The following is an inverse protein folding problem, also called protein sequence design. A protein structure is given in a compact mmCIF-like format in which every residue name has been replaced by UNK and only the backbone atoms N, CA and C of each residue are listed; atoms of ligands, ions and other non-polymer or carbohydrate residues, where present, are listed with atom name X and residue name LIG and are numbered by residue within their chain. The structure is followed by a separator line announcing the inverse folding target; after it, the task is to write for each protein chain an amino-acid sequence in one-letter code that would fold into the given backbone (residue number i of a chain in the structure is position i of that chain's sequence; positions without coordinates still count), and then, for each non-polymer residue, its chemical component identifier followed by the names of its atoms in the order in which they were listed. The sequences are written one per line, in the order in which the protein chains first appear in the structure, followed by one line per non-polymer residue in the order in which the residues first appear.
data_IF_488906297100
#
_entry.id   IF_488906297100
#
_cell.length_a   1.000
_cell.length_b   1.000
_cell.length_c   1.000
_cell.angle_alpha   90.00
_cell.angle_beta   90.00
_cell.angle_gamma   90.00
#
_symmetry.space_group_name_H-M   'P 1'
#
loop_
_entity.id
_entity.type
_entity.pdbx_description
1 polymer ?
#
# COMPACT_ATOMS: atom_id res chain seq x y z
N UNK A 1 -2.86 19.87 7.44
CA UNK A 1 -3.55 19.30 8.73
C UNK A 1 -3.46 17.83 9.36
N UNK A 2 -2.92 17.03 10.68
CA UNK A 2 -2.64 16.17 10.60
C UNK A 2 -3.46 15.46 11.49
N UNK A 3 -4.39 15.30 11.69
CA UNK A 3 -5.36 14.76 12.84
C UNK A 3 -4.82 13.12 13.20
N UNK A 4 -4.04 12.72 14.40
CA UNK A 4 -3.45 11.50 14.18
C UNK A 4 -4.22 10.95 16.04
N UNK A 5 -5.06 11.62 15.86
CA UNK A 5 -6.16 10.90 17.47
C UNK A 5 -6.96 11.81 17.53
N UNK A 6 -8.62 11.70 17.92
CA UNK A 6 -9.65 12.18 18.49
C UNK A 6 -10.78 11.04 18.75
N UNK A 7 -12.12 11.91 18.35
CA UNK A 7 -13.42 11.04 18.63
C UNK A 7 -13.57 10.92 16.87
N UNK A 8 -14.28 9.17 16.45
CA UNK A 8 -14.77 9.58 15.26
C UNK A 8 -15.82 10.50 14.79
N UNK A 9 -15.85 11.40 13.94
CA UNK A 9 -16.70 12.69 13.41
C UNK A 9 -15.88 13.77 13.83
N UNK A 10 -15.01 14.01 14.41
CA UNK A 10 -14.48 15.28 15.03
C UNK A 10 -14.90 16.16 14.30
N UNK A 11 -14.57 16.06 12.94
CA UNK A 11 -15.11 17.28 11.80
C UNK A 11 -16.04 16.52 11.49
N UNK A 12 -17.20 17.40 11.08
CA UNK A 12 -18.52 16.85 10.78
C UNK A 12 -19.36 18.22 9.80
N UNK A 13 -20.32 18.09 9.56
CA UNK A 13 -21.35 18.72 8.53
C UNK A 13 -21.77 19.87 9.49
N UNK A 14 -21.23 19.97 11.07
CA UNK A 14 -21.71 21.03 11.48
C UNK A 14 -20.59 21.81 12.14
N UNK A 15 -19.24 21.62 11.56
CA UNK A 15 -18.01 21.95 12.27
C UNK A 15 -17.33 22.33 11.21
N UNK A 16 -17.64 21.74 9.97
CA UNK A 16 -16.06 21.64 8.84
C UNK A 16 -15.71 22.88 8.12
N UNK A 17 -17.04 23.80 8.56
CA UNK A 17 -16.51 25.33 7.94
C UNK A 17 -15.49 25.84 8.82
N UNK A 18 -15.36 25.51 10.17
CA UNK A 18 -14.19 26.03 10.50
C UNK A 18 -12.72 25.82 10.58
N UNK A 19 -12.51 25.07 9.18
CA UNK A 19 -11.10 24.59 8.67
C UNK A 19 -10.77 26.11 7.81
N UNK A 20 -11.67 26.69 7.60
CA UNK A 20 -12.04 28.25 6.77
C UNK A 20 -12.41 29.23 7.39
N UNK A 21 -10.66 30.32 7.32
CA UNK A 21 -11.29 31.34 7.64
C UNK A 21 -12.22 32.52 7.27
N UNK A 22 -12.19 33.80 7.89
CA UNK A 22 -13.78 34.98 7.84
C UNK A 22 -13.69 35.07 6.01
N UNK A 23 -12.54 35.25 5.17
CA UNK A 23 -12.35 35.23 3.90
C UNK A 23 -12.71 34.41 3.10
N UNK A 24 -13.35 32.81 3.42
CA UNK A 24 -13.57 31.63 3.36
C UNK A 24 -11.78 30.68 2.40
N UNK A 25 -10.85 31.28 2.94
CA UNK A 25 -9.44 30.53 2.58
C UNK A 25 -9.44 29.68 3.44
N UNK A 26 -8.95 28.29 2.62
CA UNK A 26 -8.32 27.41 3.38
C UNK A 26 -6.96 27.15 4.76
N UNK A 27 -7.84 27.16 6.01
CA UNK A 27 -6.89 27.01 6.98
C UNK A 27 -5.87 26.12 6.77
N UNK A 28 -5.83 25.10 6.25
CA UNK A 28 -5.20 24.46 5.84
C UNK A 28 -4.58 23.64 4.11
N UNK A 29 -3.73 23.73 3.84
CA UNK A 29 -3.32 23.06 2.19
C UNK A 29 -3.59 21.73 2.10
N UNK A 30 -3.31 20.81 3.01
CA UNK A 30 -3.77 19.47 3.06
C UNK A 30 -4.07 18.97 4.22
N UNK A 31 -4.78 18.00 3.98
CA UNK A 31 -5.19 17.42 5.33
C UNK A 31 -5.07 15.69 5.02
N UNK A 32 -3.97 15.01 6.41
CA UNK A 32 -3.70 13.56 6.13
C UNK A 32 -4.51 13.03 7.46
N UNK A 33 -5.29 12.25 7.05
CA UNK A 33 -6.41 11.38 7.82
C UNK A 33 -4.97 10.59 8.75
N UNK A 34 -4.74 10.31 9.67
CA UNK A 34 -4.28 10.12 10.46
C UNK A 34 -4.71 8.63 11.52
N UNK A 35 -5.84 9.19 11.68
CA UNK A 35 -6.77 8.86 12.69
C UNK A 35 -8.33 8.51 12.26
N UNK A 36 -8.34 6.96 12.62
CA UNK A 36 -9.89 6.13 11.32
C UNK A 36 -10.68 7.19 11.70
N UNK A 37 -11.40 6.82 10.61
CA UNK A 37 -12.75 7.78 10.34
C UNK A 37 -12.66 9.19 11.44
N UNK A 38 -11.95 10.51 11.73
CA UNK A 38 -11.95 11.76 11.97
C UNK A 38 -13.11 12.64 11.45
N UNK A 39 -13.10 12.22 10.23
CA UNK A 39 -13.98 13.80 9.40
C UNK A 39 -14.89 12.35 9.02
N UNK A 40 -15.72 12.93 9.11
CA UNK A 40 -17.23 12.35 8.58
C UNK A 40 -17.50 12.42 7.03
N UNK A 41 -18.27 10.82 6.58
CA UNK A 41 -17.74 11.07 4.59
C UNK A 41 -18.25 12.18 4.09
N UNK A 42 -19.85 13.18 4.34
CA UNK A 42 -20.07 14.29 3.96
C UNK A 42 -19.04 15.26 4.40
N UNK A 43 -18.51 15.73 5.40
CA UNK A 43 -17.85 16.49 5.73
C UNK A 43 -16.36 16.50 4.77
N UNK A 44 -15.92 15.09 4.40
CA UNK A 44 -14.74 15.06 3.69
C UNK A 44 -15.20 15.58 2.31
N UNK A 45 -16.24 15.47 1.28
CA UNK A 45 -16.47 16.33 0.20
C UNK A 45 -16.96 17.50 0.24
N UNK A 46 -17.14 18.12 1.19
CA UNK A 46 -17.34 19.57 1.29
C UNK A 46 -16.18 20.09 1.45
N UNK A 47 -15.28 19.90 2.25
CA UNK A 47 -14.04 20.18 2.65
C UNK A 47 -12.99 19.85 1.16
N UNK A 48 -13.04 19.28 0.09
CA UNK A 48 -12.28 18.87 -1.05
C UNK A 48 -13.05 19.93 -1.84
N UNK A 49 -14.67 19.92 -2.27
CA UNK A 49 -15.24 20.64 -2.66
C UNK A 49 -14.64 22.54 -2.74
N UNK A 50 -14.57 22.55 -1.18
CA UNK A 50 -13.30 24.03 -1.25
C UNK A 50 -12.18 24.22 -1.23
N UNK A 51 -11.71 23.24 -2.07
CA UNK A 51 -10.27 23.41 -2.16
C UNK A 51 -9.20 22.94 -1.27
N UNK A 52 -9.92 22.19 -0.25
CA UNK A 52 -8.52 21.02 0.90
C UNK A 52 -8.48 20.03 0.14
N UNK A 53 -7.30 19.38 -0.30
CA UNK A 53 -7.17 18.07 -0.43
C UNK A 53 -6.77 17.10 0.93
N UNK A 54 -7.58 15.87 0.50
CA UNK A 54 -7.88 15.05 2.11
C UNK A 54 -7.24 14.22 1.70
N UNK A 55 -5.88 13.19 2.00
CA UNK A 55 -5.76 11.86 1.99
C UNK A 55 -6.40 11.11 3.35
N UNK A 56 -7.58 10.21 2.70
CA UNK A 56 -8.33 9.56 3.58
C UNK A 56 -7.79 8.67 4.37
N UNK A 57 -7.96 8.37 5.54
CA UNK A 57 -7.40 7.27 6.76
C UNK A 57 -6.48 5.98 5.53
N UNK A 58 -7.44 5.37 5.02
CA UNK A 58 -7.30 3.99 4.76
C UNK A 58 -6.18 4.22 3.42
N UNK A 59 -5.71 5.46 3.45
CA UNK A 59 -4.48 5.80 2.62
C UNK A 59 -3.35 6.00 3.33
N UNK A 60 -3.97 7.30 4.55
CA UNK A 60 -2.46 7.58 5.77
C UNK A 60 -2.04 6.91 6.19
N UNK A 61 -3.33 5.91 7.09
CA UNK A 61 -2.41 4.83 8.53
C UNK A 61 -2.30 3.53 7.80
N UNK A 62 -2.37 2.96 6.74
CA UNK A 62 -2.08 1.93 5.96
C UNK A 62 -0.66 1.41 6.10
N UNK A 63 0.47 2.28 6.82
CA UNK A 63 1.79 1.69 7.13
C UNK A 63 1.85 0.76 8.27
N UNK A 64 1.09 1.26 9.11
CA UNK A 64 0.80 -0.10 10.48
C UNK A 64 0.49 -1.13 9.93
N UNK A 65 -0.60 -1.36 8.61
CA UNK A 65 -0.83 -2.84 8.71
C UNK A 65 0.22 -3.37 7.61
N UNK A 66 0.82 -2.96 6.90
CA UNK A 66 1.98 -3.35 6.19
C UNK A 66 2.90 -3.46 7.02
N UNK A 67 3.12 -2.82 8.15
CA UNK A 67 4.20 -2.94 9.61
C UNK A 67 4.13 -4.57 10.00
N UNK A 68 2.75 -4.58 10.43
CA UNK A 68 2.58 -6.18 11.14
C UNK A 68 2.59 -7.19 10.02
N UNK A 69 2.65 -7.11 8.75
CA UNK A 69 2.98 -8.17 7.96
C UNK A 69 4.29 -8.35 8.00
N UNK A 70 5.22 -7.21 7.67
CA UNK A 70 6.69 -7.85 8.02
C UNK A 70 7.07 -7.74 9.37
N UNK A 71 6.27 -8.07 10.53
CA UNK A 71 6.67 -8.65 11.58
C UNK A 71 6.28 -10.02 12.00
N UNK A 72 5.17 -10.48 11.73
CA UNK A 72 4.70 -11.72 10.71
C UNK A 72 6.32 -12.65 10.26
N UNK A 73 6.20 -12.27 8.94
CA UNK A 73 7.72 -12.48 8.25
C UNK A 73 8.66 -12.21 9.01
N UNK A 74 8.96 -11.54 9.79
CA UNK A 74 10.03 -11.78 10.85
C UNK A 74 10.54 -12.86 11.74
N UNK A 75 9.13 -13.03 12.14
CA UNK A 75 9.16 -13.91 13.03
C UNK A 75 9.16 -15.09 12.73
N UNK A 76 8.74 -15.42 11.33
CA UNK A 76 8.51 -16.56 10.55
C UNK A 76 9.83 -17.08 9.85
N UNK A 77 10.75 -15.79 10.08
CA UNK A 77 11.99 -16.18 9.01
C UNK A 77 13.40 -16.32 10.00
N UNK A 78 13.30 -15.63 11.03
CA UNK A 78 14.35 -15.66 12.30
C UNK A 78 13.66 -16.22 13.74
N UNK A 79 14.41 -16.46 14.50
CA UNK A 79 14.71 -17.19 15.93
C UNK A 79 14.65 -15.67 16.77
N UNK A 80 14.34 -15.81 17.92
CA UNK A 80 14.50 -14.73 18.78
C UNK A 80 15.67 -13.78 18.71
N UNK A 81 16.96 -15.20 18.83
CA UNK A 81 18.52 -14.24 19.13
C UNK A 81 18.80 -14.10 17.71
N UNK A 82 18.10 -14.85 16.37
CA UNK A 82 18.78 -13.77 15.52
C UNK A 82 18.02 -12.24 15.12
N UNK A 83 16.46 -12.41 15.37
CA UNK A 83 15.63 -11.07 15.52
C UNK A 83 16.18 -9.78 16.01
N UNK A 84 16.89 -10.42 17.66
CA UNK A 84 17.33 -9.36 18.19
C UNK A 84 18.58 -8.65 17.59
N UNK A 85 19.35 -9.97 16.61
CA UNK A 85 20.88 -9.38 16.26
C UNK A 85 20.61 -8.61 15.36
N UNK A 86 19.32 -8.87 14.69
CA UNK A 86 19.52 -7.94 12.85
C UNK A 86 18.13 -6.80 13.48
N UNK A 87 17.76 -6.97 14.43
CA UNK A 87 16.70 -5.99 14.76
C UNK A 87 16.49 -4.33 14.01
N UNK A 88 17.73 -3.67 14.46
CA UNK A 88 17.93 -2.44 13.67
C UNK A 88 17.87 -2.22 12.23
N UNK A 89 18.55 -3.17 11.43
CA UNK A 89 19.08 -3.34 10.45
C UNK A 89 17.77 -3.64 9.70
N UNK A 90 17.09 -5.09 10.32
CA UNK A 90 15.62 -5.07 9.74
C UNK A 90 14.35 -4.16 9.97
N UNK A 91 14.88 -3.02 10.80
CA UNK A 91 13.59 -2.17 10.90
C UNK A 91 14.01 -1.10 9.92
N UNK A 92 14.88 -0.77 10.16
CA UNK A 92 15.86 0.22 8.93
C UNK A 92 15.12 -0.11 7.74
N UNK A 93 15.25 -1.29 7.20
CA UNK A 93 14.45 -1.76 6.01
C UNK A 93 13.54 -1.81 5.38
N UNK A 94 12.82 -2.09 6.95
CA UNK A 94 11.02 -1.94 6.40
C UNK A 94 10.75 -0.76 6.68
N UNK A 95 11.24 0.36 7.01
CA UNK A 95 10.88 1.83 6.64
C UNK A 95 10.89 2.28 5.51
N UNK A 96 12.20 1.86 4.67
CA UNK A 96 12.18 2.74 3.63
C UNK A 96 11.06 1.65 3.00
N UNK A 97 10.88 0.19 3.12
CA UNK A 97 9.70 0.09 2.20
C UNK A 97 8.11 0.47 2.67
N UNK A 98 8.27 1.18 3.61
CA UNK A 98 7.11 2.29 4.06
C UNK A 98 7.05 3.33 2.97
N UNK A 99 8.15 3.86 3.37
CA UNK A 99 8.49 5.45 2.77
C UNK A 99 7.71 4.95 1.20
N UNK A 100 8.89 4.10 0.69
CA UNK A 100 8.71 3.98 -0.84
C UNK A 100 6.99 3.47 -1.09
N UNK A 101 6.36 3.03 -0.75
CA UNK A 101 5.01 2.85 -0.48
C UNK A 101 3.88 3.64 -0.13
N UNK A 102 4.07 4.58 0.85
CA UNK A 102 3.35 6.16 0.95
C UNK A 102 3.75 6.87 -0.48
N UNK A 103 4.33 7.07 -1.19
CA UNK A 103 5.61 7.62 -1.89
C UNK A 103 4.35 6.91 -2.87
N UNK A 104 4.13 5.84 -3.53
CA UNK A 104 3.98 5.27 -4.47
C UNK A 104 2.05 5.38 -4.58
N UNK A 105 1.69 5.54 -3.83
CA UNK A 105 -0.08 5.37 -3.18
C UNK A 105 -0.43 6.82 -3.44
N UNK A 106 0.56 7.63 -2.61
CA UNK A 106 0.16 9.29 -2.58
C UNK A 106 0.20 9.66 -4.23
N UNK A 107 2.01 9.25 -4.77
CA UNK A 107 1.87 9.80 -5.92
C UNK A 107 0.41 9.43 -7.01
N UNK A 108 0.20 8.29 -7.27
CA UNK A 108 -1.17 7.74 -7.81
C UNK A 108 -2.03 8.17 -7.77
N UNK A 109 -3.07 8.64 -6.74
CA UNK A 109 -3.74 9.63 -5.87
C UNK A 109 -3.71 10.91 -6.77
N UNK A 110 -2.40 11.73 -6.75
CA UNK A 110 -2.38 12.88 -7.43
C UNK A 110 -2.25 12.90 -8.86
N UNK A 111 -1.81 12.32 -9.10
CA UNK A 111 -1.83 11.58 -10.95
C UNK A 111 -2.88 11.28 -11.15
N UNK A 112 -3.93 10.50 -10.79
CA UNK A 112 -5.58 10.30 -11.29
C UNK A 112 -6.21 12.06 -10.76
N UNK A 113 -6.17 12.65 -9.80
CA UNK A 113 -6.72 13.77 -9.59
C UNK A 113 -6.34 14.87 -10.97
N UNK A 114 -5.69 14.69 -11.36
CA UNK A 114 -4.63 15.65 -12.68
C UNK A 114 -5.46 14.93 -13.51
N UNK A 115 -5.61 13.82 -13.89
CA UNK A 115 -6.02 13.06 -14.74
C UNK A 115 -7.64 13.57 -15.19
N UNK A 116 -8.05 13.11 -13.94
CA UNK A 116 -9.43 13.85 -13.57
C UNK A 116 -9.57 15.14 -14.05
N UNK A 117 -8.67 16.02 -14.07
CA UNK A 117 -8.65 17.35 -14.32
C UNK A 117 -9.47 18.07 -13.14
N UNK A 118 -9.29 17.26 -12.08
CA UNK A 118 -9.43 18.10 -10.72
C UNK A 118 -11.44 17.17 -10.46
N UNK A 119 -11.99 16.79 -11.38
CA UNK A 119 -13.23 16.54 -11.12
C UNK A 119 -13.61 15.54 -10.08
N UNK A 120 -12.67 14.54 -9.60
CA UNK A 120 -12.68 13.58 -8.85
C UNK A 120 -12.12 13.80 -7.44
N UNK A 121 -12.98 13.50 -6.17
CA UNK A 121 -12.32 13.73 -5.26
C UNK A 121 -11.24 12.50 -5.21
N UNK A 122 -10.00 13.01 -3.95
CA UNK A 122 -9.01 12.25 -3.28
C UNK A 122 -9.46 11.03 -2.50
N UNK A 123 -10.40 11.07 -1.84
CA UNK A 123 -11.09 9.99 -1.02
C UNK A 123 -11.45 9.32 -1.90
N UNK A 124 -11.60 9.44 -3.39
CA UNK A 124 -12.83 9.00 -4.12
C UNK A 124 -11.22 8.16 -5.24
N UNK A 125 -10.63 8.44 -5.61
CA UNK A 125 -10.07 8.09 -5.83
C UNK A 125 -8.78 6.97 -5.12
N UNK A 126 -8.67 7.44 -3.79
CA UNK A 126 -7.91 6.61 -2.97
C UNK A 126 -8.68 5.05 -2.78
N UNK A 127 -9.91 5.50 -2.77
CA UNK A 127 -11.30 4.02 -2.20
C UNK A 127 -10.47 3.15 -3.98
N UNK A 128 -10.83 4.09 -5.03
CA UNK A 128 -10.85 3.38 -6.61
C UNK A 128 -9.53 2.35 -6.49
N UNK A 129 -8.51 2.70 -6.08
CA UNK A 129 -7.39 2.65 -6.20
C UNK A 129 -7.21 1.01 -5.15
N UNK A 130 -7.94 1.04 -4.13
CA UNK A 130 -7.64 -0.05 -3.23
C UNK A 130 -8.43 -0.77 -3.57
N UNK A 131 -9.56 -0.96 -4.84
CA UNK A 131 -10.19 -1.61 -4.55
C UNK A 131 -9.78 -2.43 -5.94
N UNK A 132 -9.17 -1.50 -6.89
CA UNK A 132 -8.21 -2.13 -7.87
C UNK A 132 -6.96 -2.92 -7.70
N UNK A 133 -6.35 -2.74 -6.52
CA UNK A 133 -5.00 -3.55 -5.87
C UNK A 133 -5.88 -4.72 -5.60
N UNK A 134 -7.04 -5.07 -4.40
CA UNK A 134 -7.52 -5.73 -4.03
C UNK A 134 -8.15 -7.25 -4.76
N UNK A 135 -8.87 -6.24 -5.78
CA UNK A 135 -9.22 -7.14 -7.47
C UNK A 135 -8.40 -8.14 -7.52
N UNK A 136 -7.44 -7.35 -8.44
CA UNK A 136 -5.96 -7.69 -8.98
C UNK A 136 -5.56 -9.02 -8.13
N UNK A 137 -4.88 -8.64 -6.72
CA UNK A 137 -4.52 -9.41 -5.76
C UNK A 137 -5.19 -10.65 -6.05
N UNK A 138 -6.81 -10.43 -5.81
CA UNK A 138 -7.75 -11.84 -5.51
C UNK A 138 -7.59 -12.47 -6.84
N UNK A 139 -7.43 -12.02 -8.17
CA UNK A 139 -7.70 -12.88 -9.19
C UNK A 139 -6.58 -13.50 -8.91
N UNK A 140 -4.92 -12.97 -8.69
CA UNK A 140 -3.51 -13.43 -8.89
C UNK A 140 -3.48 -14.28 -7.80
N UNK A 141 -3.65 -14.37 -7.02
CA UNK A 141 -3.92 -15.30 -5.97
C UNK A 141 -4.71 -16.51 -5.89
N UNK A 142 -5.99 -16.09 -6.48
CA UNK A 142 -6.85 -17.23 -6.80
C UNK A 142 -6.47 -18.61 -8.15
N UNK A 143 -5.72 -17.81 -8.86
CA UNK A 143 -4.56 -18.52 -10.04
C UNK A 143 -2.93 -18.93 -9.75
N UNK A 144 -2.65 -18.67 -8.49
CA UNK A 144 -1.24 -18.75 -8.30
C UNK A 144 -1.42 -20.11 -7.34
N UNK A 145 -2.44 -20.15 -6.34
CA UNK A 145 -2.69 -21.16 -5.28
C UNK A 145 -3.31 -22.72 -5.97
N UNK A 146 -3.91 -22.55 -7.13
CA UNK A 146 -4.03 -23.74 -8.07
C UNK A 146 -3.43 -24.32 -8.57
N UNK A 147 -1.82 -23.49 -9.16
CA UNK A 147 -0.74 -23.67 -9.40
C UNK A 147 0.38 -23.63 -9.10
N UNK A 148 0.98 -24.00 -8.04
CA UNK A 148 1.83 -24.41 -6.98
C UNK A 148 3.28 -24.32 -7.93
N UNK A 149 3.20 -25.20 -8.74
CA UNK A 149 3.90 -25.43 -9.31
C UNK A 149 4.60 -23.96 -10.12
N UNK A 150 4.12 -23.13 -10.46
CA UNK A 150 4.39 -21.77 -11.15
C UNK A 150 5.06 -20.68 -10.58
N UNK A 151 4.95 -20.39 -8.96
CA UNK A 151 5.77 -20.25 -8.04
C UNK A 151 7.53 -20.38 -7.77
N UNK A 152 7.58 -21.28 -7.82
CA UNK A 152 9.15 -21.69 -7.66
C UNK A 152 9.98 -21.13 -8.95
N UNK A 153 9.14 -20.68 -10.19
CA UNK A 153 9.75 -20.23 -11.41
C UNK A 153 10.82 -19.28 -10.70
N UNK A 154 12.03 -19.10 -11.27
CA UNK A 154 12.80 -17.88 -10.99
C UNK A 154 12.44 -16.53 -11.04
N UNK A 155 11.18 -16.09 -11.73
CA UNK A 155 10.73 -14.65 -11.52
C UNK A 155 10.08 -14.51 -10.73
N UNK A 156 8.99 -15.48 -10.26
CA UNK A 156 8.41 -15.26 -8.96
C UNK A 156 9.10 -15.33 -8.14
N UNK A 157 10.26 -15.87 -7.83
CA UNK A 157 10.99 -16.10 -7.00
C UNK A 157 11.82 -14.91 -6.35
N UNK A 158 12.10 -14.23 -7.26
CA UNK A 158 12.76 -12.65 -7.43
C UNK A 158 11.62 -11.39 -6.80
N UNK A 159 10.48 -12.05 -7.18
CA UNK A 159 9.22 -11.35 -7.02
C UNK A 159 8.99 -11.44 -5.23
N UNK A 160 8.79 -12.43 -4.82
CA UNK A 160 8.80 -12.48 -3.60
C UNK A 160 9.85 -12.28 -2.62
N UNK A 161 11.08 -12.10 -3.21
CA UNK A 161 12.58 -11.63 -2.55
C UNK A 161 12.53 -9.96 -2.82
N UNK A 162 12.19 -9.65 -3.74
CA UNK A 162 12.25 -8.01 -3.84
C UNK A 162 10.91 -7.49 -2.79
N UNK A 163 9.97 -8.01 -2.24
CA UNK A 163 9.12 -7.76 -1.55
C UNK A 163 9.26 -7.20 0.10
N UNK A 164 10.73 -8.43 0.28
CA UNK A 164 11.23 -8.91 1.57
C UNK A 164 12.31 -7.77 1.83
N UNK A 165 12.33 -7.53 3.06
CA UNK A 165 13.63 -6.49 3.78
C UNK A 165 14.75 -6.90 3.05
N UNK A 166 15.38 -5.92 2.71
CA UNK A 166 16.80 -5.95 2.04
C UNK A 166 17.98 -6.84 2.91
N UNK A 167 17.98 -6.75 4.48
CA UNK A 167 18.79 -7.89 4.57
C UNK A 167 18.27 -9.42 5.07
N UNK A 168 17.21 -9.47 4.54
CA UNK A 168 16.67 -10.48 4.33
C UNK A 168 16.88 -11.15 2.90
N UNK A 169 17.22 -10.24 1.65
CA UNK A 169 17.55 -10.40 0.28
C UNK A 169 18.77 -10.64 0.48
N UNK A 170 19.82 -9.81 1.29
CA UNK A 170 20.93 -9.87 0.76
C UNK A 170 21.77 -11.01 1.49
N UNK A 171 21.59 -11.66 2.79
CA UNK A 171 22.04 -12.57 3.29
C UNK A 171 21.20 -14.07 3.32
N UNK A 172 22.71 -14.67 2.62
CA UNK A 172 22.55 -16.58 1.96
C UNK A 172 21.26 -16.86 3.26
N UNK A 173 21.71 -17.01 4.39
CA UNK A 173 21.15 -16.88 5.45
C UNK A 173 19.82 -17.20 6.07
N UNK A 174 19.47 -15.76 5.80
CA UNK A 174 17.59 -15.68 5.27
C UNK A 174 16.64 -15.76 4.07
N UNK A 175 17.70 -15.67 2.95
CA UNK A 175 17.07 -15.86 1.44
C UNK A 175 16.56 -17.16 1.18
N UNK A 176 17.35 -18.28 1.52
CA UNK A 176 17.78 -19.35 2.02
C UNK A 176 16.46 -20.36 2.53
N UNK A 177 16.01 -19.34 3.30
CA UNK A 177 14.63 -19.67 4.23
C UNK A 177 13.42 -19.42 3.61
N UNK A 178 13.58 -18.59 2.53
CA UNK A 178 11.72 -17.46 2.45
C UNK A 178 11.12 -19.14 1.36
N UNK A 179 12.11 -20.20 1.11
CA UNK A 179 10.95 -20.67 0.42
C UNK A 179 10.38 -21.77 1.12
N UNK A 180 10.80 -22.18 3.03
CA UNK A 180 10.22 -22.15 3.46
C UNK A 180 9.31 -21.85 4.16
N UNK A 181 8.52 -20.50 3.56
CA UNK A 181 7.55 -19.99 4.22
C UNK A 181 6.05 -20.84 3.55
N UNK A 182 5.18 -20.69 4.27
CA UNK A 182 4.00 -21.32 4.08
C UNK A 182 3.49 -21.12 2.72
N UNK A 183 3.03 -21.59 1.76
CA UNK A 183 2.64 -21.86 0.64
C UNK A 183 1.85 -20.19 0.64
N UNK A 184 0.83 -20.74 1.21
CA UNK A 184 -0.17 -19.36 1.00
C UNK A 184 0.14 -17.89 1.09
N UNK A 185 1.67 -17.74 1.82
CA UNK A 185 2.23 -16.51 2.67
C UNK A 185 2.91 -16.12 1.39
N UNK A 186 3.69 -17.08 0.67
CA UNK A 186 4.54 -17.10 -0.70
C UNK A 186 3.62 -16.55 -1.51
N UNK A 187 2.30 -16.99 -2.12
CA UNK A 187 1.69 -16.50 -2.98
C UNK A 187 1.10 -15.50 -2.88
N UNK A 188 0.11 -15.04 -1.60
CA UNK A 188 -0.12 -13.44 -1.17
C UNK A 188 0.86 -12.58 -1.10
N UNK A 189 2.06 -12.91 -1.08
CA UNK A 189 2.92 -11.68 -1.25
C UNK A 189 3.19 -11.75 -2.46
N UNK A 190 3.13 -12.30 -3.45
CA UNK A 190 3.44 -12.66 -4.95
C UNK A 190 2.53 -11.95 -5.71
N UNK A 191 1.35 -12.15 -4.94
CA UNK A 191 0.18 -11.52 -5.93
C UNK A 191 0.04 -10.34 -5.42
N UNK A 192 0.21 -10.00 -4.39
CA UNK A 192 0.04 -8.20 -3.71
C UNK A 192 1.15 -7.64 -4.19
N UNK A 193 2.47 -8.08 -4.47
CA UNK A 193 3.52 -7.25 -5.34
C UNK A 193 3.40 -7.14 -6.76
N UNK A 194 2.45 -8.08 -6.90
CA UNK A 194 2.61 -7.86 -8.68
C UNK A 194 1.38 -6.91 -9.05
N UNK A 195 -0.21 -7.28 -7.94
CA UNK A 195 -1.35 -6.22 -8.21
C UNK A 195 -0.75 -4.85 -7.99
N UNK A 196 0.09 -4.42 -6.95
CA UNK A 196 0.69 -3.13 -6.56
C UNK A 196 1.70 -2.53 -7.64
N UNK A 197 2.42 -3.49 -8.22
CA UNK A 197 3.04 -2.85 -8.91
C UNK A 197 2.81 -2.45 -10.64
N UNK A 198 1.17 -3.48 -10.49
CA UNK A 198 1.03 -3.12 -11.96
C UNK A 198 -0.34 -1.55 -12.06
N UNK A 199 -0.79 -1.81 -10.87
CA UNK A 199 -1.34 -0.66 -10.52
C UNK A 199 -1.15 0.51 -10.29
N UNK A 200 0.25 1.02 -9.55
CA UNK A 200 0.72 1.95 -9.46
C UNK A 200 1.33 2.33 -10.99
N UNK A 201 2.17 1.39 -11.72
CA UNK A 201 2.99 1.57 -13.17
C UNK A 201 1.42 1.80 -14.48
N UNK A 202 0.18 1.43 -14.59
CA UNK A 202 -0.80 1.88 -14.87
C UNK A 202 -1.66 0.65 -15.54
N UNK A 203 -1.54 -0.24 -15.17
CA UNK A 203 -2.64 -1.61 -15.05
C UNK A 203 -2.25 -2.45 -16.23
N UNK A 204 -2.98 -3.47 -15.96
CA UNK A 204 -2.88 -4.21 -17.31
C UNK A 204 -3.91 -4.47 -18.02
N UNK A 205 -3.78 -4.54 -19.64
CA UNK A 205 -4.54 -4.24 -20.64
C UNK A 205 -4.02 -5.68 -21.24
N UNK A 206 -5.48 -6.62 -21.42
CA UNK A 206 -5.78 -7.72 -20.96
C UNK A 206 -5.01 -8.32 -22.91
N UNK A 207 -4.43 -9.41 -22.74
CA UNK A 207 -5.28 -10.79 -22.10
C UNK A 207 -4.32 -11.37 -20.59
N UNK A 208 -5.25 -11.41 -19.15
CA UNK A 208 -4.92 -11.41 -17.72
C UNK A 208 -3.30 -12.73 -17.65
N UNK A 209 -3.59 -14.16 -18.10
CA UNK A 209 -2.32 -15.03 -18.34
C UNK A 209 -1.16 -14.43 -18.87
N UNK A 210 -0.93 -14.16 -19.81
CA UNK A 210 0.15 -13.69 -20.74
C UNK A 210 0.67 -12.78 -20.44
N UNK A 211 0.20 -11.63 -19.84
CA UNK A 211 0.37 -10.32 -19.28
C UNK A 211 1.00 -10.75 -17.94
N UNK A 212 0.31 -11.41 -17.05
CA UNK A 212 0.75 -11.76 -15.84
C UNK A 212 2.27 -12.58 -16.01
N UNK A 213 2.24 -13.35 -16.63
CA UNK A 213 3.64 -14.13 -17.05
C UNK A 213 4.65 -13.23 -17.84
N UNK A 214 4.48 -12.31 -18.82
CA UNK A 214 5.08 -11.21 -19.44
C UNK A 214 5.63 -10.03 -18.29
N UNK A 215 5.02 -9.83 -17.36
CA UNK A 215 4.87 -8.31 -16.73
C UNK A 215 5.70 -9.03 -15.31
N UNK A 216 5.62 -10.64 -14.81
CA UNK A 216 6.16 -11.12 -13.88
C UNK A 216 8.08 -11.52 -14.31
N UNK A 217 8.08 -11.45 -15.45
CA UNK A 217 9.43 -11.62 -16.15
C UNK A 217 10.09 -10.21 -16.67
N UNK A 218 9.22 -8.98 -16.47
CA UNK A 218 9.95 -7.60 -16.73
C UNK A 218 10.07 -6.97 -15.48
N UNK A 219 9.23 -7.10 -14.30
CA UNK A 219 9.58 -6.63 -13.16
C UNK A 219 10.93 -7.47 -12.64
N UNK A 220 11.68 -8.32 -13.12
CA UNK A 220 12.71 -8.97 -13.07
C UNK A 220 14.35 -8.24 -13.65
N UNK A 221 13.83 -7.42 -14.41
CA UNK A 221 15.15 -6.64 -15.23
C UNK A 221 15.24 -5.47 -14.09
#
# INVERSE_FOLDING_TARGET
FIPCGGRPETIHDGNWEKLFDSDQNPTARVIIEGANSFISPSARGKIQKKGIPILKDSSANKCGVICSSYEIIGGLLMSDKEFLQYKERYVKDVLKILEKRAVDESGLIFQRYRQSQGKKLYTDISNEISHEINELTDKIYDYLIKHPDKIERPYYSRILLSHLPDCIQKRKKFRDKVKYLPLKYRVAIISTEIATRSIYQGGFEAPFEEKLEQFARHCCR
#
